data_IF_157214391639
#
_entry.id   IF_157214391639
#
_cell.length_a   1.000
_cell.length_b   1.000
_cell.length_c   1.000
_cell.angle_alpha   90.00
_cell.angle_beta   90.00
_cell.angle_gamma   90.00
#
_symmetry.space_group_name_H-M   'P 1'
#
loop_
_entity.id
_entity.type
_entity.pdbx_description
1 polymer ?
#
# COMPACT_ATOMS: atom_id res chain seq x y z
N UNK A 1 -5.30 -24.24 -23.21
CA UNK A 1 -5.28 -22.75 -23.16
C UNK A 1 -5.38 -22.67 -21.52
N UNK A 2 -4.47 -21.95 -21.09
CA UNK A 2 -4.48 -21.65 -19.30
C UNK A 2 -5.72 -20.16 -19.31
N UNK A 3 -6.65 -21.03 -18.64
CA UNK A 3 -8.02 -19.81 -18.24
C UNK A 3 -6.83 -19.34 -17.32
N UNK A 4 -6.49 -17.88 -18.03
CA UNK A 4 -6.15 -16.90 -16.85
C UNK A 4 -7.30 -16.21 -16.29
N UNK A 5 -7.13 -16.34 -14.79
CA UNK A 5 -8.53 -16.24 -13.58
C UNK A 5 -8.99 -14.07 -14.46
N UNK A 6 -10.43 -14.10 -14.34
CA UNK A 6 -10.90 -12.87 -14.72
C UNK A 6 -10.53 -11.66 -14.13
N UNK A 7 -9.84 -11.93 -12.62
CA UNK A 7 -9.32 -10.29 -12.28
C UNK A 7 -8.11 -10.27 -12.17
N UNK A 8 -6.99 -11.37 -13.00
CA UNK A 8 -5.93 -11.23 -13.30
C UNK A 8 -5.68 -10.82 -14.96
N UNK A 9 -6.68 -10.17 -15.44
CA UNK A 9 -6.68 -9.52 -16.88
C UNK A 9 -6.86 -7.76 -16.15
N UNK A 10 -5.48 -7.26 -16.82
CA UNK A 10 -5.36 -5.66 -16.97
C UNK A 10 -6.57 -5.44 -17.62
N UNK A 11 -7.22 -4.32 -16.86
CA UNK A 11 -8.54 -3.43 -17.58
C UNK A 11 -7.22 -2.35 -18.52
N UNK A 12 -8.55 -1.29 -18.71
CA UNK A 12 -8.18 -0.10 -19.31
C UNK A 12 -7.60 0.96 -18.00
N UNK A 13 -7.47 0.33 -16.71
CA UNK A 13 -7.19 1.06 -15.87
C UNK A 13 -6.00 -0.07 -14.91
N UNK A 14 -5.10 -0.17 -15.33
CA UNK A 14 -3.79 -1.34 -14.82
C UNK A 14 -3.59 -0.57 -12.95
N UNK A 15 -3.98 -1.94 -12.54
CA UNK A 15 -3.53 -1.94 -10.83
C UNK A 15 -1.98 -2.71 -10.92
N UNK A 16 -1.57 -1.65 -9.79
CA UNK A 16 0.23 -2.49 -9.15
C UNK A 16 -0.03 -3.68 -8.99
N UNK A 17 1.29 -4.25 -9.84
CA UNK A 17 1.50 -5.25 -9.26
C UNK A 17 1.57 -5.73 -7.51
N UNK A 18 0.50 -6.15 -6.54
CA UNK A 18 0.72 -6.19 -5.34
C UNK A 18 2.24 -6.90 -4.73
N UNK A 19 1.96 -8.16 -5.13
CA UNK A 19 3.06 -8.62 -4.42
C UNK A 19 4.73 -8.47 -4.90
N UNK A 20 4.89 -7.53 -5.85
CA UNK A 20 6.00 -6.67 -5.89
C UNK A 20 6.44 -5.32 -5.21
N UNK A 21 4.47 -4.63 -4.98
CA UNK A 21 4.27 -3.56 -4.33
C UNK A 21 4.83 -3.82 -2.67
N UNK A 22 4.24 -4.94 -2.18
CA UNK A 22 5.07 -5.52 -0.65
C UNK A 22 6.44 -5.77 -0.96
N UNK A 23 6.86 -6.69 -1.70
CA UNK A 23 8.82 -6.38 -1.74
C UNK A 23 9.28 -5.39 -1.63
N UNK A 24 8.77 -4.11 -2.24
CA UNK A 24 9.06 -3.21 -2.44
C UNK A 24 9.27 -2.39 -1.34
N UNK A 25 7.91 -2.65 -0.47
CA UNK A 25 7.95 -1.72 0.86
C UNK A 25 8.89 -2.41 2.15
N UNK A 26 9.02 -3.65 2.15
CA UNK A 26 9.75 -4.91 2.56
C UNK A 26 11.26 -4.00 2.98
N UNK A 27 11.76 -4.21 1.23
CA UNK A 27 13.07 -3.09 1.02
C UNK A 27 13.16 -1.84 1.54
N UNK A 28 11.96 -0.82 1.28
CA UNK A 28 12.08 0.70 1.62
C UNK A 28 11.89 0.78 3.40
N UNK A 29 10.84 -0.59 4.30
CA UNK A 29 11.36 -0.15 5.37
C UNK A 29 12.52 -1.26 5.91
N UNK A 30 13.11 -1.77 5.02
CA UNK A 30 14.46 -2.62 6.25
C UNK A 30 14.43 -3.42 6.89
N UNK A 31 12.95 -4.28 6.23
CA UNK A 31 12.80 -5.49 6.91
C UNK A 31 13.13 -6.50 5.98
N UNK A 32 13.15 -7.51 6.68
CA UNK A 32 13.66 -8.97 6.37
C UNK A 32 12.93 -9.75 5.92
N UNK A 33 13.09 -10.84 4.66
CA UNK A 33 11.53 -11.97 4.26
C UNK A 33 11.85 -12.72 5.78
N UNK A 34 12.48 -12.82 6.25
CA UNK A 34 12.53 -13.75 7.52
C UNK A 34 11.38 -12.99 8.65
N UNK A 35 12.17 -11.94 8.73
CA UNK A 35 11.47 -10.75 10.17
C UNK A 35 10.05 -10.53 9.66
N UNK A 36 9.68 -10.26 8.38
CA UNK A 36 8.25 -10.16 8.15
C UNK A 36 7.13 -11.74 8.22
N UNK A 37 8.16 -12.71 7.56
CA UNK A 37 7.47 -14.18 7.65
C UNK A 37 7.31 -14.33 8.94
N UNK A 38 8.09 -14.18 9.84
CA UNK A 38 8.07 -14.45 11.66
C UNK A 38 6.65 -13.40 12.01
N UNK A 39 6.99 -12.31 11.82
CA UNK A 39 5.49 -11.31 12.22
C UNK A 39 4.25 -11.59 11.75
N UNK A 40 4.11 -11.97 10.78
CA UNK A 40 3.19 -13.02 9.69
C UNK A 40 2.58 -14.27 9.96
N UNK A 41 3.23 -15.17 11.14
CA UNK A 41 2.79 -16.50 11.17
C UNK A 41 3.03 -17.34 10.01
N UNK A 42 4.07 -16.94 8.92
CA UNK A 42 3.56 -17.60 7.81
C UNK A 42 5.42 -18.18 7.70
N UNK A 43 5.52 -19.14 6.96
CA UNK A 43 6.98 -19.66 6.16
C UNK A 43 7.53 -18.04 5.27
N UNK A 44 9.07 -18.31 5.27
CA UNK A 44 9.63 -17.74 3.91
C UNK A 44 9.19 -17.57 2.51
N UNK A 45 8.99 -19.02 2.42
CA UNK A 45 8.42 -19.73 1.17
C UNK A 45 7.00 -18.71 0.85
N UNK A 46 5.89 -19.01 1.89
CA UNK A 46 4.86 -18.30 1.35
C UNK A 46 5.06 -17.12 1.37
N UNK A 47 5.76 -16.22 1.72
CA UNK A 47 6.32 -14.86 1.71
C UNK A 47 6.68 -14.62 0.20
N UNK A 48 7.59 -15.40 -0.21
CA UNK A 48 8.13 -15.24 -1.49
C UNK A 48 7.21 -16.39 -2.74
N UNK A 49 6.23 -17.04 -2.25
CA UNK A 49 4.73 -16.54 -3.17
C UNK A 49 4.17 -15.55 -3.48
N UNK A 50 4.03 -14.55 -2.28
CA UNK A 50 3.08 -13.70 -2.12
C UNK A 50 3.80 -12.28 -3.25
N UNK A 51 4.86 -12.43 -3.22
CA UNK A 51 5.74 -11.85 -4.29
C UNK A 51 5.16 -11.99 -5.78
N UNK A 52 4.89 -13.03 -6.22
CA UNK A 52 4.92 -13.56 -7.79
C UNK A 52 3.05 -13.27 -8.03
N UNK A 53 2.53 -13.09 -7.05
CA UNK A 53 0.73 -13.05 -6.83
C UNK A 53 0.93 -11.25 -7.44
N UNK A 54 0.34 -11.22 -8.70
CA UNK A 54 -0.51 -9.78 -9.34
C UNK A 54 -1.30 -9.25 -8.36
N UNK A 55 -2.16 -9.80 -7.88
CA UNK A 55 -3.59 -9.62 -7.02
C UNK A 55 -3.11 -10.13 -5.22
N UNK A 56 -3.49 -9.82 -4.37
CA UNK A 56 -2.77 -10.73 -3.13
C UNK A 56 -4.59 -10.45 -2.60
N UNK A 57 -5.43 -11.28 -1.66
CA UNK A 57 -5.99 -11.35 -1.04
C UNK A 57 -6.24 -10.13 0.23
N UNK A 58 -7.44 -9.34 0.25
CA UNK A 58 -7.91 -8.17 0.94
C UNK A 58 -6.85 -8.66 2.52
N UNK A 59 -7.50 -9.86 3.09
CA UNK A 59 -6.76 -10.29 4.38
C UNK A 59 -5.13 -9.86 4.92
N UNK A 60 -4.83 -10.27 3.56
CA UNK A 60 -3.14 -10.27 3.67
C UNK A 60 -2.83 -9.32 3.42
N UNK A 61 -3.10 -8.59 2.79
CA UNK A 61 -2.75 -6.79 2.69
C UNK A 61 -3.35 -6.62 4.07
N UNK A 62 -3.88 -6.27 4.80
CA UNK A 62 -4.51 -5.88 5.88
C UNK A 62 -3.45 -6.92 6.95
N UNK A 63 -3.29 -8.13 7.18
CA UNK A 63 -2.38 -8.62 8.22
C UNK A 63 -1.05 -8.10 8.30
N UNK A 64 -0.38 -7.96 6.64
CA UNK A 64 0.82 -7.42 6.54
C UNK A 64 0.76 -5.62 6.90
N UNK A 65 0.01 -5.05 6.92
CA UNK A 65 -0.30 -3.37 7.56
C UNK A 65 0.16 -3.41 8.56
N UNK A 66 -0.44 -4.71 9.80
CA UNK A 66 -0.51 -4.59 10.90
C UNK A 66 0.60 -4.93 11.55
N UNK A 67 0.96 -6.33 10.89
CA UNK A 67 2.14 -6.60 11.28
C UNK A 67 4.01 -5.62 10.59
N UNK A 68 3.36 -5.09 9.85
CA UNK A 68 4.54 -4.09 9.65
C UNK A 68 4.53 -2.85 10.82
N UNK A 69 3.32 -2.23 11.05
CA UNK A 69 2.98 -0.90 11.96
C UNK A 69 3.08 -0.22 10.61
N UNK A 70 2.89 -0.13 9.66
CA UNK A 70 2.47 0.84 8.71
C UNK A 70 1.37 0.65 7.43
N UNK A 71 0.94 1.63 7.19
CA UNK A 71 -0.17 1.57 6.55
C UNK A 71 -0.23 1.53 4.66
N UNK A 72 0.10 0.19 4.40
CA UNK A 72 0.08 -0.43 3.08
C UNK A 72 -1.12 0.46 2.33
N UNK A 73 -2.02 0.51 2.69
CA UNK A 73 -3.41 0.66 1.94
C UNK A 73 -3.26 2.55 1.30
N UNK A 74 -2.88 3.43 2.38
CA UNK A 74 -2.62 4.65 2.06
C UNK A 74 -2.04 4.69 0.55
N UNK A 75 -0.78 4.09 0.83
CA UNK A 75 0.60 3.77 -0.41
C UNK A 75 0.10 3.51 -1.62
N UNK A 76 -1.25 2.36 -1.25
CA UNK A 76 -1.75 1.57 -2.52
C UNK A 76 -2.82 2.97 -2.81
N UNK A 77 -3.62 3.66 -2.28
CA UNK A 77 -4.22 4.57 -2.67
C UNK A 77 -3.52 5.43 -3.63
N UNK A 78 -2.13 5.71 -2.84
CA UNK A 78 -1.42 6.94 -3.70
C UNK A 78 -0.92 6.30 -5.21
N UNK A 79 -1.34 4.91 -5.36
CA UNK A 79 -1.45 4.88 -6.70
C UNK A 79 -2.33 4.76 -8.00
N UNK A 80 -3.35 5.56 -7.39
CA UNK A 80 -4.45 6.07 -8.35
C UNK A 80 -4.20 7.09 -9.09
N UNK A 81 -4.73 7.16 -10.46
CA UNK A 81 -4.45 7.88 -11.20
C UNK A 81 -4.65 9.54 -10.75
N UNK A 82 -3.97 9.93 -10.99
CA UNK A 82 -4.28 11.91 -10.52
C UNK A 82 -5.77 12.26 -10.74
N UNK A 83 -7.14 11.79 -11.70
CA UNK A 83 -8.17 12.19 -12.13
C UNK A 83 -8.75 11.29 -10.98
N UNK A 84 -8.30 10.20 -10.04
CA UNK A 84 -9.16 9.95 -9.51
C UNK A 84 -9.85 10.79 -8.19
N UNK A 85 -11.34 10.19 -7.95
CA UNK A 85 -11.25 11.07 -7.32
C UNK A 85 -11.29 10.37 -5.57
N UNK A 86 -10.35 10.88 -5.23
CA UNK A 86 -9.88 10.32 -3.57
C UNK A 86 -10.64 11.09 -2.68
N UNK A 87 -11.28 10.59 -1.59
CA UNK A 87 -12.17 10.95 -0.17
C UNK A 87 -11.03 12.11 0.33
N UNK A 88 -10.93 13.17 0.20
CA UNK A 88 -10.47 14.05 1.17
C UNK A 88 -10.71 13.71 2.81
N UNK A 89 -10.17 13.99 3.20
CA UNK A 89 -10.26 13.97 4.35
C UNK A 89 -10.22 15.52 4.99
N UNK A 90 -11.64 16.06 5.55
CA UNK A 90 -12.17 17.50 5.54
C UNK A 90 -11.27 18.04 6.99
N UNK A 91 -11.06 17.29 8.11
CA UNK A 91 -10.57 17.37 9.11
C UNK A 91 -9.22 17.63 8.71
N UNK A 92 -7.94 17.19 7.98
CA UNK A 92 -6.18 17.31 6.90
C UNK A 92 -6.74 18.51 6.40
N UNK A 93 -7.87 18.76 5.38
CA UNK A 93 -7.67 20.09 4.62
C UNK A 93 -8.11 21.33 5.84
N UNK A 94 -8.76 21.31 6.90
CA UNK A 94 -8.58 22.46 7.94
C UNK A 94 -7.39 22.60 8.52
N UNK A 95 -7.01 21.66 8.91
CA UNK A 95 -5.54 22.03 9.44
C UNK A 95 -4.88 22.65 8.61
N UNK A 96 -4.46 22.22 7.61
CA UNK A 96 -3.54 22.92 6.55
C UNK A 96 -3.80 24.66 6.55
N UNK A 97 -5.11 25.03 6.48
CA UNK A 97 -5.51 26.24 6.31
C UNK A 97 -5.34 26.69 7.86
N UNK A 98 -4.99 26.10 8.98
CA UNK A 98 -4.74 26.27 10.04
C UNK A 98 -3.16 27.00 10.12
N UNK A 99 -2.18 25.79 9.79
CA UNK A 99 -1.11 25.84 9.63
C UNK A 99 -0.26 26.85 8.64
N UNK A 100 -1.08 26.93 7.50
CA UNK A 100 -0.71 28.40 7.00
C UNK A 100 -1.23 29.45 7.52
N UNK A 101 -2.03 29.93 8.25
CA UNK A 101 -2.44 31.13 8.96
C UNK A 101 -1.14 31.10 10.24
N UNK A 102 -1.04 30.47 10.20
CA UNK A 102 0.45 30.13 11.30
C UNK A 102 1.61 30.64 10.92
N UNK A 103 2.22 30.04 9.93
CA UNK A 103 3.05 30.34 8.89
C UNK A 103 2.96 31.95 8.25
N UNK A 104 2.51 32.34 8.14
CA UNK A 104 2.19 33.89 7.51
C UNK A 104 2.27 34.62 8.62
N UNK A 105 1.96 34.15 9.90
CA UNK A 105 2.12 35.06 11.03
C UNK A 105 3.58 35.13 11.80
N UNK A 106 4.61 34.08 11.42
CA UNK A 106 5.88 34.16 12.02
C UNK A 106 6.51 34.37 10.74
N UNK A 107 6.26 35.09 10.15
CA UNK A 107 6.88 35.18 8.87
C UNK A 107 7.18 36.99 8.44
N UNK A 108 6.76 37.14 9.60
CA UNK A 108 6.78 39.20 10.01
C UNK A 108 7.17 39.15 11.36
#
# INVERSE_FOLDING_TARGET
MTNARTYLKQGIHPYPHIGQFIRKKLHDLNISNTEASRRLGITTSSMHAYYKQPSLQFGIIWKLSIALNYDLLSDLMSSYPESFPVKINDKMVAMEKELEIYKSLLKR
#
